data_IF_208177221452
#
_entry.id   IF_208177221452
#
_cell.length_a   1.000
_cell.length_b   1.000
_cell.length_c   1.000
_cell.angle_alpha   90.00
_cell.angle_beta   90.00
_cell.angle_gamma   90.00
#
_symmetry.space_group_name_H-M   'P 1'
#
loop_
_entity.id
_entity.type
_entity.pdbx_description
1 polymer ?
#
# COMPACT_ATOMS: atom_id res chain seq x y z
N UNK A 1 -2.57 19.84 1.24
CA UNK A 1 -3.16 19.64 2.19
C UNK A 1 -2.45 20.14 3.14
N UNK A 2 -3.23 20.26 4.69
CA UNK A 2 -2.11 20.70 5.57
C UNK A 2 -1.52 19.45 6.23
N UNK A 3 -0.33 19.48 7.26
CA UNK A 3 0.23 18.79 8.04
C UNK A 3 -0.40 17.19 8.70
N UNK A 4 -1.31 18.18 9.36
CA UNK A 4 -2.69 17.20 9.93
C UNK A 4 -3.52 16.32 9.41
N UNK A 5 -3.68 16.44 8.26
CA UNK A 5 -4.56 15.76 7.32
C UNK A 5 -3.86 14.56 6.75
N UNK A 6 -3.01 14.96 5.97
CA UNK A 6 -2.07 13.68 4.75
C UNK A 6 -0.33 13.83 5.66
N UNK A 7 -0.06 12.56 5.31
CA UNK A 7 1.18 11.96 5.59
C UNK A 7 1.59 13.14 4.18
N UNK A 8 1.39 13.68 3.52
CA UNK A 8 2.32 14.43 2.70
C UNK A 8 1.74 15.69 2.54
N UNK A 9 1.12 16.26 3.63
CA UNK A 9 0.68 17.02 3.68
C UNK A 9 1.12 18.59 4.22
N UNK A 10 1.32 19.57 3.91
CA UNK A 10 2.98 20.79 4.21
C UNK A 10 3.88 20.72 3.29
N UNK A 11 4.61 21.89 3.64
CA UNK A 11 5.46 22.70 2.83
C UNK A 11 5.09 23.78 2.39
N UNK A 12 5.42 24.51 1.74
CA UNK A 12 6.16 25.96 1.21
C UNK A 12 5.73 25.45 -0.22
N UNK A 13 4.61 25.88 -1.33
CA UNK A 13 4.45 25.78 -2.69
C UNK A 13 4.04 24.06 -3.13
N UNK A 14 5.03 23.94 -3.76
CA UNK A 14 5.01 22.40 -4.57
C UNK A 14 5.39 21.52 -3.79
N UNK A 15 4.71 20.90 -2.87
CA UNK A 15 5.85 19.74 -1.99
C UNK A 15 6.32 18.33 -2.96
N UNK A 16 7.23 18.16 -3.09
CA UNK A 16 7.29 16.49 -3.32
C UNK A 16 7.24 15.41 -2.23
N UNK A 17 6.50 14.04 -2.32
CA UNK A 17 6.05 12.76 -1.66
C UNK A 17 7.05 13.43 -0.14
N UNK A 18 8.33 13.74 0.18
CA UNK A 18 9.06 13.88 1.05
C UNK A 18 9.49 12.97 2.43
N UNK A 19 8.49 11.53 2.44
CA UNK A 19 8.73 10.52 3.05
C UNK A 19 9.61 9.71 2.07
N UNK A 20 11.21 9.50 2.97
CA UNK A 20 12.05 8.83 2.59
C UNK A 20 11.63 7.29 2.30
N UNK A 21 10.30 6.57 3.11
CA UNK A 21 9.90 5.41 3.34
C UNK A 21 8.86 5.42 1.80
N UNK A 22 9.02 6.28 1.27
CA UNK A 22 7.64 5.87 0.03
C UNK A 22 6.51 6.56 0.50
N UNK A 23 5.93 6.99 -0.44
CA UNK A 23 4.28 7.46 -0.93
C UNK A 23 3.35 6.52 0.19
N UNK A 24 2.90 7.13 0.85
CA UNK A 24 1.70 6.58 2.03
C UNK A 24 0.13 7.69 1.89
N UNK A 25 -0.60 6.37 2.41
CA UNK A 25 -2.07 6.44 2.29
C UNK A 25 -2.59 7.85 3.47
N UNK A 26 -3.31 8.07 3.16
CA UNK A 26 -4.13 9.36 4.57
C UNK A 26 -3.90 8.65 6.14
N UNK A 27 -3.92 7.30 6.13
CA UNK A 27 -3.75 6.97 7.47
C UNK A 27 -2.39 6.08 7.84
N UNK A 28 -1.15 6.78 6.95
CA UNK A 28 0.27 6.57 6.87
C UNK A 28 0.90 5.29 6.45
N UNK A 29 -0.42 3.97 6.25
CA UNK A 29 0.02 2.93 5.46
C UNK A 29 1.12 2.76 4.36
N UNK A 30 1.65 2.07 3.87
CA UNK A 30 2.59 2.24 2.29
C UNK A 30 1.37 2.27 1.03
N UNK A 31 1.20 3.18 0.50
CA UNK A 31 0.35 3.13 -0.77
C UNK A 31 1.02 1.91 -1.87
N UNK A 32 2.07 2.03 -2.29
CA UNK A 32 2.37 1.14 -2.92
C UNK A 32 3.55 -0.35 -2.51
N UNK A 33 3.09 -1.45 -3.24
CA UNK A 33 4.37 -2.62 -3.37
C UNK A 33 3.67 -3.56 -2.27
N UNK A 34 2.44 -2.89 -1.43
CA UNK A 34 2.47 -3.96 -0.57
C UNK A 34 0.94 -4.95 -0.74
N UNK A 35 1.29 -6.30 -0.27
CA UNK A 35 0.24 -7.00 -0.61
C UNK A 35 -0.75 -7.25 0.65
N UNK A 36 -2.14 -6.53 0.25
CA UNK A 36 -2.82 -6.53 0.97
C UNK A 36 -3.73 -7.51 1.70
N UNK A 37 -3.93 -8.49 0.65
CA UNK A 37 -4.75 -9.94 0.92
C UNK A 37 -4.22 -10.48 2.18
N UNK A 38 -5.50 -10.92 3.33
CA UNK A 38 -5.13 -11.59 4.47
C UNK A 38 -4.55 -13.09 4.22
N UNK A 39 -3.11 -13.31 4.77
CA UNK A 39 -2.20 -14.57 4.43
C UNK A 39 -3.69 -16.09 4.90
N UNK A 40 -4.19 -15.89 5.82
CA UNK A 40 -4.92 -16.78 6.36
C UNK A 40 -6.47 -16.99 6.14
N UNK A 41 -6.58 -16.27 4.86
CA UNK A 41 -8.31 -16.28 4.61
C UNK A 41 -8.64 -17.71 3.79
N UNK A 42 -9.83 -18.08 4.57
CA UNK A 42 -10.12 -19.56 4.08
C UNK A 42 -10.27 -19.68 2.29
N UNK A 43 -10.70 -19.10 1.80
CA UNK A 43 -10.54 -18.88 0.33
C UNK A 43 -9.58 -19.06 -0.61
N UNK A 44 -8.35 -18.75 0.35
CA UNK A 44 -6.47 -18.81 -0.13
C UNK A 44 -6.70 -20.64 -0.83
N UNK A 45 -7.51 -21.67 -0.54
CA UNK A 45 -7.60 -23.09 -0.59
C UNK A 45 -7.76 -23.36 -1.92
N UNK A 46 -8.63 -21.87 -2.19
CA UNK A 46 -9.31 -22.42 -3.77
C UNK A 46 -9.17 -21.49 -4.70
N UNK A 47 -7.57 -20.56 -4.89
CA UNK A 47 -6.55 -20.06 -5.55
C UNK A 47 -5.62 -21.04 -5.98
N UNK A 48 -5.73 -21.06 -7.68
CA UNK A 48 -4.47 -21.57 -8.29
C UNK A 48 -3.75 -20.65 -8.32
N UNK A 49 -4.18 -19.65 -9.39
CA UNK A 49 -3.28 -18.70 -9.87
C UNK A 49 -3.50 -17.14 -9.68
N UNK A 50 -2.19 -16.49 -9.22
CA UNK A 50 -2.80 -15.38 -8.95
C UNK A 50 -2.62 -14.48 -10.30
N UNK A 51 -3.44 -13.45 -10.42
CA UNK A 51 -3.21 -12.24 -11.60
C UNK A 51 -2.27 -12.20 -12.22
N UNK A 52 -1.10 -11.72 -11.70
CA UNK A 52 0.35 -11.51 -11.96
C UNK A 52 1.08 -13.31 -12.63
N UNK A 53 -0.03 -14.23 -12.77
CA UNK A 53 0.40 -15.78 -13.06
C UNK A 53 1.16 -15.94 -12.43
N UNK A 54 1.35 -16.32 -10.91
CA UNK A 54 2.00 -17.12 -10.49
C UNK A 54 1.58 -18.21 -9.47
N UNK A 55 1.48 -19.20 -9.74
CA UNK A 55 0.71 -20.13 -8.87
C UNK A 55 1.39 -20.25 -7.75
N UNK A 56 0.01 -20.56 -7.27
CA UNK A 56 -0.36 -20.55 -5.48
C UNK A 56 0.25 -21.64 -4.87
N UNK A 57 1.43 -21.71 -4.44
CA UNK A 57 1.58 -23.32 -3.53
C UNK A 57 0.49 -23.01 -2.40
N UNK A 58 -0.34 -23.87 -2.14
CA UNK A 58 -1.28 -24.56 -2.10
C UNK A 58 -0.52 -24.41 0.19
#
# INVERSE_FOLDING_TARGET
>A
MNPADHPHGGGEGHTSVGIRKGPRTKWGKRAMGVKTRRRKKHSNKLIIKDRKGNVKKS
#
